data_IF_297403266681
#
_entry.id   IF_297403266681
#
_cell.length_a   1.000
_cell.length_b   1.000
_cell.length_c   1.000
_cell.angle_alpha   90.00
_cell.angle_beta   90.00
_cell.angle_gamma   90.00
#
_symmetry.space_group_name_H-M   'P 1'
#
loop_
_entity.id
_entity.type
_entity.pdbx_description
1 polymer ?
#
# COMPACT_ATOMS: atom_id res chain seq x y z
N UNK A 1 5.04 -17.64 -17.66
CA UNK A 1 5.11 -17.55 -16.44
C UNK A 1 4.85 -15.92 -15.91
N UNK A 2 3.65 -15.61 -15.27
CA UNK A 2 3.97 -14.17 -14.44
C UNK A 2 4.80 -14.57 -13.47
N UNK A 3 5.35 -13.20 -12.76
CA UNK A 3 6.36 -13.42 -11.56
C UNK A 3 4.50 -13.73 -10.29
N UNK A 4 5.20 -14.05 -9.04
CA UNK A 4 4.17 -13.96 -7.81
C UNK A 4 3.72 -12.38 -7.41
N UNK A 5 2.55 -12.55 -7.27
CA UNK A 5 1.61 -11.54 -6.80
C UNK A 5 1.57 -10.58 -8.02
N UNK A 6 1.55 -10.71 -9.06
CA UNK A 6 1.50 -9.91 -9.97
C UNK A 6 0.08 -9.88 -11.08
N UNK A 7 -0.73 -10.45 -10.37
CA UNK A 7 -2.08 -11.19 -10.48
C UNK A 7 -3.61 -10.72 -9.95
N UNK A 8 -4.56 -10.54 -10.02
CA UNK A 8 -5.61 -9.82 -9.42
C UNK A 8 -5.98 -11.45 -8.88
N UNK A 9 -6.26 -12.31 -9.51
CA UNK A 9 -6.80 -13.50 -8.86
C UNK A 9 -6.02 -14.63 -8.13
N UNK A 10 -4.68 -13.95 -7.79
CA UNK A 10 -4.28 -14.45 -6.66
C UNK A 10 -4.45 -14.16 -5.68
N UNK A 11 -5.22 -13.01 -5.28
CA UNK A 11 -5.73 -12.82 -3.99
C UNK A 11 -7.07 -12.59 -3.79
N UNK A 12 -8.02 -13.68 -5.04
CA UNK A 12 -9.63 -14.26 -5.12
C UNK A 12 -10.00 -14.76 -3.48
N UNK A 13 -10.75 -14.71 -2.77
CA UNK A 13 -11.66 -13.34 -2.80
C UNK A 13 -10.89 -12.89 -1.80
N UNK A 14 -11.41 -11.79 -2.95
CA UNK A 14 -10.84 -10.18 -2.18
C UNK A 14 -11.63 -9.98 -0.75
N UNK A 15 -11.19 -9.35 0.28
CA UNK A 15 -11.63 -8.99 1.85
C UNK A 15 -12.57 -7.01 1.01
N UNK A 16 -13.64 -6.62 2.22
CA UNK A 16 -14.04 -5.50 2.08
C UNK A 16 -13.10 -4.87 1.67
N UNK A 17 -12.33 -4.67 2.17
CA UNK A 17 -11.43 -3.48 2.16
C UNK A 17 -10.66 -3.14 0.80
N UNK A 18 -10.36 -4.07 0.30
CA UNK A 18 -9.76 -4.37 -0.45
C UNK A 18 -10.46 -4.17 -2.06
N UNK A 19 -11.98 -4.98 -2.20
CA UNK A 19 -12.65 -4.32 -2.94
C UNK A 19 -12.44 -3.09 -3.08
N UNK A 20 -12.94 -1.93 -1.58
CA UNK A 20 -12.96 -0.59 -2.41
C UNK A 20 -11.94 -0.26 -2.42
N UNK A 21 -10.54 -0.48 -2.09
CA UNK A 21 -9.02 -0.31 -2.35
C UNK A 21 -9.02 -0.33 -4.04
N UNK A 22 -9.14 -1.36 -4.63
CA UNK A 22 -9.27 -1.86 -5.62
C UNK A 22 -10.12 -1.10 -6.96
N UNK A 23 -11.49 -0.36 -6.66
CA UNK A 23 -12.45 0.32 -7.00
C UNK A 23 -11.85 1.84 -6.98
N UNK A 24 -11.25 2.41 -5.63
CA UNK A 24 -10.58 3.29 -5.98
C UNK A 24 -9.33 3.60 -6.64
N UNK A 25 -8.51 2.50 -6.84
CA UNK A 25 -7.06 2.77 -7.18
C UNK A 25 -7.91 2.61 -8.63
N UNK A 26 -8.59 2.69 -9.19
CA UNK A 26 -9.00 2.36 -10.61
C UNK A 26 -9.68 3.84 -10.86
N UNK A 27 -10.11 4.10 -10.26
CA UNK A 27 -10.40 5.47 -9.91
C UNK A 27 -9.54 7.29 -9.94
N UNK A 28 -8.54 7.17 -9.24
CA UNK A 28 -7.65 7.70 -8.98
C UNK A 28 -7.67 8.68 -7.47
N UNK A 29 -8.48 7.44 -7.08
CA UNK A 29 -9.53 7.81 -5.42
C UNK A 29 -9.29 7.26 -3.91
N UNK A 30 -8.99 8.57 -3.37
CA UNK A 30 -8.41 8.12 -1.90
C UNK A 30 -9.75 6.67 -1.24
N UNK A 31 -9.19 5.45 -1.08
CA UNK A 31 -10.00 4.45 0.06
C UNK A 31 -9.85 4.77 1.10
N UNK A 32 -11.55 5.10 1.63
CA UNK A 32 -11.37 5.41 2.92
C UNK A 32 -12.02 4.07 3.93
N UNK A 33 -11.17 3.34 4.53
CA UNK A 33 -11.72 1.68 4.96
C UNK A 33 -12.03 2.19 6.47
N UNK A 34 -11.80 3.44 7.32
CA UNK A 34 -11.79 4.26 8.14
C UNK A 34 -11.48 4.90 8.95
N UNK A 35 -11.99 6.16 10.18
CA UNK A 35 -11.39 7.57 10.20
C UNK A 35 -9.81 7.25 10.59
N UNK A 36 -9.75 6.73 11.64
CA UNK A 36 -8.79 6.63 12.80
C UNK A 36 -8.02 5.26 12.14
N UNK A 37 -6.36 5.26 12.97
CA UNK A 37 -5.67 4.43 12.99
C UNK A 37 -6.85 2.90 13.64
N UNK A 38 -6.54 2.04 12.59
CA UNK A 38 -7.18 0.54 13.27
C UNK A 38 -6.54 0.40 14.23
N UNK A 39 -6.66 0.24 15.95
CA UNK A 39 -6.15 -0.68 16.88
C UNK A 39 -5.97 -1.99 16.42
N UNK A 40 -7.23 -2.54 16.18
CA UNK A 40 -7.05 -4.39 15.96
C UNK A 40 -7.51 -4.78 14.40
N UNK A 41 -6.84 -5.93 14.13
CA UNK A 41 -7.19 -5.60 12.44
C UNK A 41 -8.88 -6.89 12.68
N UNK A 42 -9.92 -6.60 11.72
CA UNK A 42 -11.29 -7.08 11.48
C UNK A 42 -11.39 -7.59 10.21
N UNK A 43 -13.05 -8.30 9.70
CA UNK A 43 -13.00 -7.90 8.41
C UNK A 43 -13.25 -7.36 7.10
N UNK A 44 -13.71 -6.46 7.86
CA UNK A 44 -13.79 -4.95 7.05
C UNK A 44 -13.01 -3.86 6.94
N UNK A 45 -11.40 -4.47 7.69
CA UNK A 45 -10.30 -3.05 7.64
C UNK A 45 -8.73 -3.89 7.10
N UNK A 46 -9.35 -5.30 6.67
CA UNK A 46 -7.85 -5.45 6.71
C UNK A 46 -7.57 -5.64 5.30
N UNK A 47 -6.27 -5.15 4.53
CA UNK A 47 -5.94 -5.33 3.25
C UNK A 47 -4.25 -6.30 3.68
N UNK A 48 -4.76 -7.19 2.61
CA UNK A 48 -3.32 -7.96 2.60
C UNK A 48 -1.88 -6.75 1.75
N UNK A 49 -0.86 -7.36 2.19
CA UNK A 49 0.20 -6.25 2.33
C UNK A 49 0.42 -7.16 0.67
N UNK A 50 0.50 -8.20 0.18
CA UNK A 50 0.90 -8.58 -1.61
C UNK A 50 -0.15 -8.04 -2.08
N UNK A 51 -1.70 -8.02 -1.90
CA UNK A 51 -2.33 -7.14 -2.60
C UNK A 51 -1.94 -5.46 -2.59
N UNK A 52 -1.64 -4.45 -1.56
CA UNK A 52 -1.34 -3.68 -1.74
C UNK A 52 0.07 -3.29 -2.46
N UNK A 53 1.34 -4.39 -2.05
CA UNK A 53 2.01 -4.10 -3.19
C UNK A 53 1.77 -4.31 -4.48
N UNK A 54 0.91 -5.84 -5.33
CA UNK A 54 0.63 -5.95 -6.66
C UNK A 54 -0.06 -4.36 -6.70
N UNK A 55 -0.65 -3.68 -5.90
CA UNK A 55 -1.27 -2.22 -6.53
C UNK A 55 -0.61 -1.83 -6.83
N UNK A 56 0.59 -0.75 -5.72
CA UNK A 56 1.66 -0.63 -6.20
C UNK A 56 2.32 -0.78 -7.57
N UNK A 57 2.69 -1.92 -7.58
CA UNK A 57 3.53 -2.46 -8.82
C UNK A 57 2.67 -1.94 -10.25
N UNK A 58 1.36 -0.97 -9.85
CA UNK A 58 0.59 -1.14 -11.30
C UNK A 58 -0.36 -2.25 -11.61
N UNK A 59 -1.24 -2.64 -10.62
CA UNK A 59 -1.81 -3.82 -10.93
C UNK A 59 -1.63 -4.89 -12.61
N UNK A 60 -2.32 -5.03 -12.84
CA UNK A 60 -2.76 -5.76 -14.36
C UNK A 60 -3.58 -5.56 -15.10
N UNK A 61 -4.37 -6.43 -16.06
CA UNK A 61 -5.59 -5.78 -16.89
C UNK A 61 -6.78 -5.96 -16.28
N UNK A 62 -6.99 -6.38 -15.87
CA UNK A 62 -7.86 -6.19 -14.58
C UNK A 62 -8.38 -6.01 -13.18
N UNK A 63 -6.90 -5.08 -12.68
CA UNK A 63 -6.82 -4.10 -11.84
C UNK A 63 -6.00 -3.21 -12.41
N UNK A 64 -6.27 -2.03 -12.90
CA UNK A 64 -5.44 -1.15 -13.55
C UNK A 64 -5.38 0.11 -12.57
N UNK A 65 -4.37 0.99 -12.25
CA UNK A 65 -3.97 1.45 -11.18
C UNK A 65 -3.89 3.02 -11.80
N UNK A 66 -4.38 4.25 -11.80
CA UNK A 66 -5.15 5.67 -12.32
C UNK A 66 -3.26 5.84 -11.81
N UNK A 67 -2.89 7.22 -12.73
CA UNK A 67 -2.06 7.63 -12.65
C UNK A 67 -1.65 8.51 -10.80
N UNK A 68 -2.62 8.58 -10.25
CA UNK A 68 -2.57 9.25 -8.65
C UNK A 68 -2.43 8.32 -7.86
N UNK A 69 -2.30 7.10 -8.48
CA UNK A 69 -1.29 5.79 -7.87
C UNK A 69 -3.00 5.61 -6.58
N UNK A 70 -1.81 4.98 -5.24
CA UNK A 70 -2.95 3.91 -4.43
C UNK A 70 -2.73 5.10 -3.12
N UNK A 71 -3.81 5.16 -2.99
CA UNK A 71 -4.31 5.95 -1.50
C UNK A 71 -5.35 5.16 -0.82
N UNK A 72 -4.85 5.22 0.35
CA UNK A 72 -5.04 4.09 1.15
C UNK A 72 -5.61 4.77 3.08
N UNK A 73 -6.61 5.01 3.57
CA UNK A 73 -6.71 5.34 4.48
C UNK A 73 -7.49 4.32 5.63
N UNK A 74 -7.27 4.34 6.86
CA UNK A 74 -7.70 3.46 7.95
C UNK A 74 -7.96 2.06 7.95
N UNK A 75 -7.03 1.76 7.08
CA UNK A 75 -6.70 0.04 7.02
C UNK A 75 -6.24 -0.70 8.15
N UNK A 76 -5.79 -2.04 8.42
CA UNK A 76 -5.08 -2.67 8.71
C UNK A 76 -4.52 -3.42 7.54
N UNK A 77 -2.67 -3.19 7.57
CA UNK A 77 -2.16 -4.15 6.65
C UNK A 77 -1.60 -5.25 7.29
N UNK A 78 -2.39 -6.34 6.47
CA UNK A 78 -2.02 -7.62 7.48
C UNK A 78 -0.78 -8.63 6.58
N UNK A 79 0.48 -8.67 7.05
CA UNK A 79 1.64 -8.99 6.04
C UNK A 79 2.77 -7.85 6.01
N UNK A 80 3.54 -8.24 5.60
CA UNK A 80 5.14 -7.67 4.99
C UNK A 80 4.65 -6.69 3.67
N UNK A 81 4.61 -5.98 3.78
CA UNK A 81 5.35 -4.74 2.49
C UNK A 81 5.97 -4.95 1.91
N UNK A 82 6.45 -5.99 1.36
CA UNK A 82 7.92 -5.99 0.35
C UNK A 82 8.04 -5.23 -0.79
N UNK A 83 8.26 -4.28 -0.86
CA UNK A 83 8.86 -3.24 -2.29
C UNK A 83 10.43 -3.77 -2.59
N UNK A 84 11.23 -4.01 -1.95
CA UNK A 84 12.27 -4.51 -2.19
C UNK A 84 13.10 -4.65 -3.94
N UNK A 85 13.65 -3.61 -4.53
CA UNK A 85 14.25 -3.28 -5.83
C UNK A 85 13.41 -2.93 -6.40
N UNK A 86 11.97 -2.71 -6.13
CA UNK A 86 10.86 -2.53 -6.82
C UNK A 86 10.84 -1.02 -7.54
N UNK A 87 10.30 -1.27 -8.85
CA UNK A 87 9.96 0.36 -9.52
C UNK A 87 8.29 0.26 -9.06
N UNK A 88 8.38 1.17 -8.72
CA UNK A 88 6.85 1.84 -8.40
C UNK A 88 6.47 3.34 -9.31
N UNK A 89 5.52 3.21 -10.18
CA UNK A 89 5.42 4.00 -10.99
C UNK A 89 4.13 4.94 -10.84
N UNK A 90 3.72 4.84 -9.73
CA UNK A 90 2.64 6.07 -9.40
C UNK A 90 2.88 5.94 -7.64
N UNK A 91 1.87 7.48 -7.12
CA UNK A 91 2.42 7.66 -5.89
C UNK A 91 1.65 6.49 -4.88
N UNK A 92 2.35 6.70 -3.75
CA UNK A 92 1.91 5.76 -2.82
C UNK A 92 1.38 6.37 -1.08
N UNK A 93 -0.21 7.00 -1.24
CA UNK A 93 -0.50 7.86 -0.04
C UNK A 93 -1.00 6.88 0.79
N UNK A 94 -0.16 6.83 2.16
CA UNK A 94 -1.13 5.95 3.18
C UNK A 94 -1.26 6.80 4.49
N UNK A 95 -2.48 6.96 5.08
CA UNK A 95 -2.97 7.35 5.93
C UNK A 95 -3.89 7.25 6.78
N UNK A 96 -3.33 7.46 8.23
CA UNK A 96 -4.16 6.48 9.31
C UNK A 96 -3.96 5.30 9.72
N UNK A 97 -2.99 4.18 8.98
CA UNK A 97 -3.04 2.57 8.47
C UNK A 97 -2.24 2.54 9.47
N UNK A 98 -2.37 1.00 9.93
CA UNK A 98 -1.61 0.16 10.65
C UNK A 98 -1.22 -0.96 10.04
N UNK A 99 0.38 -1.10 9.92
CA UNK A 99 1.10 -1.96 9.30
C UNK A 99 1.49 -3.21 10.73
N UNK A 100 1.14 -4.21 9.94
CA UNK A 100 0.99 -5.57 11.09
C UNK A 100 2.90 -5.71 11.39
N UNK A 101 3.22 -5.67 10.52
CA UNK A 101 4.99 -5.95 10.13
C UNK A 101 5.59 -4.64 9.35
N UNK A 102 6.59 -4.91 9.57
CA UNK A 102 8.39 -3.81 8.78
C UNK A 102 8.00 -3.81 7.69
N UNK A 103 7.93 -2.92 6.79
CA UNK A 103 7.73 -2.41 5.71
C UNK A 103 9.24 -2.25 4.95
N UNK A 104 9.59 -2.98 3.71
CA UNK A 104 10.64 -3.27 3.08
C UNK A 104 10.42 -2.40 2.06
N UNK A 105 11.47 -1.47 1.42
CA UNK A 105 11.75 -0.41 0.60
C UNK A 105 12.86 -0.59 0.52
N UNK A 106 13.82 -1.03 0.68
CA UNK A 106 15.17 -1.56 -0.28
C UNK A 106 15.68 -1.48 -1.34
N UNK A 107 16.25 -0.45 -2.20
CA UNK A 107 16.55 -0.22 -3.50
C UNK A 107 15.34 0.04 -4.26
N UNK A 108 14.29 0.73 -3.67
CA UNK A 108 12.97 0.83 -4.04
C UNK A 108 12.86 1.99 -4.97
N UNK A 109 12.12 1.99 -5.70
CA UNK A 109 12.51 3.41 -6.74
C UNK A 109 10.74 3.42 -6.58
N UNK A 110 10.91 4.97 -6.64
CA UNK A 110 9.36 5.37 -6.40
C UNK A 110 9.48 7.26 -7.67
N UNK A 111 8.51 6.69 -8.82
CA UNK A 111 8.71 7.66 -9.61
C UNK A 111 7.84 9.14 -9.11
N UNK A 112 7.11 8.80 -7.98
CA UNK A 112 6.18 10.15 -7.61
C UNK A 112 6.42 9.77 -5.84
N UNK A 113 5.53 10.71 -5.10
CA UNK A 113 5.91 10.49 -3.40
C UNK A 113 5.06 9.30 -3.29
N UNK A 114 5.77 9.27 -2.00
CA UNK A 114 5.49 8.22 -1.23
C UNK A 114 5.54 8.70 0.25
N UNK A 115 4.41 8.66 0.81
CA UNK A 115 3.64 9.52 2.16
C UNK A 115 3.25 8.46 3.29
N UNK A 116 3.25 8.29 4.42
CA UNK A 116 2.99 7.13 5.28
C UNK A 116 2.54 8.38 6.43
N UNK A 117 1.19 9.14 6.41
CA UNK A 117 0.79 10.14 7.32
C UNK A 117 -0.02 9.68 8.31
N UNK A 118 0.37 9.92 9.47
CA UNK A 118 -0.38 9.15 10.85
C UNK A 118 -0.66 7.83 10.69
N UNK A 119 0.50 7.32 10.40
CA UNK A 119 0.34 5.67 10.33
C UNK A 119 1.01 5.37 11.26
N UNK A 120 0.79 4.09 11.72
CA UNK A 120 1.54 3.14 12.70
C UNK A 120 2.50 1.99 12.16
N UNK A 121 3.26 2.31 11.50
CA UNK A 121 4.28 1.79 11.23
C UNK A 121 5.48 0.58 12.41
N UNK A 122 5.45 -0.81 12.40
CA UNK A 122 6.36 -1.24 12.98
C UNK A 122 7.41 -1.68 12.81
N UNK A 123 8.33 -0.94 11.94
CA UNK A 123 9.24 -0.69 11.67
C UNK A 123 9.72 -0.47 9.70
N UNK A 124 10.98 0.20 9.36
CA UNK A 124 10.81 0.19 7.62
C UNK A 124 12.52 0.06 7.36
N UNK A 125 12.75 -0.97 6.39
CA UNK A 125 13.94 -1.08 5.97
C UNK A 125 14.17 0.10 4.27
N UNK A 126 14.62 0.82 4.49
CA UNK A 126 14.38 1.86 3.27
C UNK A 126 15.93 1.71 2.97
N UNK A 127 16.78 1.18 2.97
CA UNK A 127 18.26 1.15 2.17
C UNK A 127 18.61 1.53 0.76
N UNK A 128 18.85 2.63 0.15
CA UNK A 128 19.08 2.88 -1.19
C UNK A 128 17.92 2.89 -2.05
N UNK A 129 16.67 3.93 -1.23
CA UNK A 129 15.31 4.01 -1.49
C UNK A 129 15.69 5.54 -2.54
N UNK A 130 14.94 5.03 -3.82
CA UNK A 130 14.88 6.53 -4.51
C UNK A 130 13.48 6.97 -4.76
N UNK A 131 13.86 8.37 -4.47
CA UNK A 131 12.62 8.96 -4.53
C UNK A 131 12.07 10.32 -4.97
N UNK A 132 11.63 10.22 -6.68
CA UNK A 132 11.55 11.73 -7.02
C UNK A 132 10.56 12.43 -6.97
N UNK A 133 9.28 12.07 -6.19
CA UNK A 133 8.45 12.74 -5.49
C UNK A 133 9.02 13.20 -4.45
N UNK A 134 7.86 13.81 -3.37
CA UNK A 134 8.07 13.50 -1.58
C UNK A 134 8.17 12.25 -0.88
N UNK A 135 9.14 11.94 -0.28
CA UNK A 135 9.13 11.12 0.74
C UNK A 135 9.13 12.08 2.08
N UNK A 136 7.38 10.94 3.06
CA UNK A 136 7.33 12.05 4.01
C UNK A 136 6.72 10.07 5.22
N UNK A 137 7.45 10.66 6.22
CA UNK A 137 6.61 9.93 7.28
C UNK A 137 6.25 10.63 8.35
N UNK A 138 5.47 11.18 8.52
CA UNK A 138 4.75 12.63 9.10
C UNK A 138 3.80 11.67 9.98
N UNK A 139 4.07 12.09 11.55
CA UNK A 139 3.18 11.54 12.65
C UNK A 139 2.84 10.00 12.50
N UNK A 140 4.48 9.42 11.93
CA UNK A 140 4.07 8.12 12.02
C UNK A 140 4.74 7.31 13.21
N UNK A 141 3.77 6.81 14.11
CA UNK A 141 4.04 6.28 15.13
C UNK A 141 4.89 4.88 15.10
N UNK A 142 6.07 5.00 15.89
CA UNK A 142 7.15 4.16 15.68
C UNK A 142 6.64 3.10 17.40
N UNK A 143 6.80 1.97 17.24
CA UNK A 143 6.53 1.56 18.99
C UNK A 143 7.41 1.54 19.88
#
# INVERSE_FOLDING_TARGET
>A
MKAHGRSLDEFTPLKPAEQILLGCCRLGRMAKIGADVPKEPSSDNIVRADFLRFLCLGGDDDAPVHECGVQLRGAYIQGFLNLDSAVVPASLYIHACHFQNQIILTGAKFVYSVVFQGSKINGMLAGDIQVEGYFSLKEALQK
#
